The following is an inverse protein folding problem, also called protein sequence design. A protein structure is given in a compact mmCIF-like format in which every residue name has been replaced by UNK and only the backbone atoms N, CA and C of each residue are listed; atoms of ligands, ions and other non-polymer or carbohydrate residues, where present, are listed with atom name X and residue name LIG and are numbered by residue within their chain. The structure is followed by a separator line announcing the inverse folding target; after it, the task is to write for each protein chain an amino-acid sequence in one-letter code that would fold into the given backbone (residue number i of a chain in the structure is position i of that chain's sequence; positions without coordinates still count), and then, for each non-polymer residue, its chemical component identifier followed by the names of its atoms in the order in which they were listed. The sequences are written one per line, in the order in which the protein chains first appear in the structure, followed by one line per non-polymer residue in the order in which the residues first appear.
data_IF_606157972398
#
_entry.id   IF_606157972398
#
_cell.length_a   1.000
_cell.length_b   1.000
_cell.length_c   1.000
_cell.angle_alpha   90.00
_cell.angle_beta   90.00
_cell.angle_gamma   90.00
#
_symmetry.space_group_name_H-M   'P 1'
#
loop_
_entity.id
_entity.type
_entity.pdbx_description
1 polymer ?
#
# COMPACT_ATOMS: atom_id res chain seq x y z
N UNK A 1 -3.75 9.83 -3.24
CA UNK A 1 -2.65 9.08 -2.57
C UNK A 1 -2.25 10.45 -1.53
N UNK A 2 -1.98 9.73 -0.29
CA UNK A 2 -1.14 10.09 0.55
C UNK A 2 0.13 8.91 0.59
N UNK A 3 1.65 9.94 0.97
CA UNK A 3 2.46 9.54 1.42
C UNK A 3 3.26 9.46 2.94
N UNK A 4 3.02 8.06 2.90
CA UNK A 4 3.92 7.60 4.81
C UNK A 4 4.87 7.64 4.55
N UNK A 5 5.65 8.59 5.10
CA UNK A 5 7.18 8.01 5.08
C UNK A 5 7.72 8.34 6.80
N UNK A 6 9.12 6.96 6.65
CA UNK A 6 9.40 6.91 7.77
C UNK A 6 10.08 7.95 8.73
N UNK A 7 10.94 7.86 9.82
CA UNK A 7 11.65 8.94 10.34
C UNK A 7 13.32 9.54 9.61
N UNK A 8 13.45 8.51 8.63
CA UNK A 8 14.68 8.77 8.04
C UNK A 8 13.75 9.50 6.54
N UNK A 9 12.43 10.04 6.58
CA UNK A 9 12.18 9.96 4.95
C UNK A 9 11.68 9.44 4.07
N UNK A 10 12.15 8.03 4.26
CA UNK A 10 11.81 7.12 3.40
C UNK A 10 10.40 6.78 2.94
N UNK A 11 10.30 6.57 1.82
CA UNK A 11 8.69 6.40 1.81
C UNK A 11 8.39 4.44 1.99
N UNK A 12 7.15 4.67 3.11
CA UNK A 12 6.73 3.21 3.54
C UNK A 12 5.98 2.54 2.15
N UNK A 13 5.13 3.51 2.54
CA UNK A 13 3.87 3.35 1.77
C UNK A 13 2.84 4.04 1.23
N UNK A 14 1.96 4.38 0.26
CA UNK A 14 0.91 4.99 0.02
C UNK A 14 -0.38 4.82 0.46
N UNK A 15 -1.31 5.63 1.13
CA UNK A 15 -2.57 5.44 1.41
C UNK A 15 -3.95 6.41 0.29
N UNK A 16 -4.58 5.63 -0.11
CA UNK A 16 -6.02 6.08 -0.76
C UNK A 16 -6.78 6.15 0.47
N UNK A 17 -7.16 7.29 0.94
CA UNK A 17 -7.96 7.60 1.94
C UNK A 17 -9.87 7.23 1.79
N UNK A 18 -9.50 7.25 0.52
CA UNK A 18 -11.44 7.20 -0.13
C UNK A 18 -11.57 6.11 -0.35
N UNK A 19 -10.86 5.03 -0.65
CA UNK A 19 -10.69 3.28 -0.98
C UNK A 19 -10.79 2.83 0.57
N UNK A 20 -9.53 3.00 1.59
CA UNK A 20 -9.34 2.86 2.17
C UNK A 20 -7.99 1.59 2.00
N UNK A 21 -6.98 1.89 0.77
CA UNK A 21 -6.16 0.58 0.45
C UNK A 21 -4.79 1.60 0.39
N UNK A 22 -4.03 1.00 1.27
CA UNK A 22 -2.65 0.88 2.10
C UNK A 22 -1.73 0.13 0.35
N UNK A 23 -0.86 0.65 -0.14
CA UNK A 23 0.13 0.43 -1.24
C UNK A 23 1.60 0.15 -0.68
N UNK A 24 1.86 -1.08 -0.19
CA UNK A 24 3.40 -1.41 0.09
C UNK A 24 3.82 -1.78 -1.29
N UNK A 25 5.59 -0.94 -1.99
CA UNK A 25 6.00 -1.75 -2.30
C UNK A 25 7.21 -2.24 -1.63
N UNK A 26 7.68 -3.58 -2.37
CA UNK A 26 8.86 -3.88 -1.69
C UNK A 26 9.55 -4.91 -2.88
N UNK A 27 11.14 -4.31 -3.59
CA UNK A 27 11.60 -5.11 -5.05
C UNK A 27 10.25 -4.97 -5.81
N UNK A 28 10.31 -6.51 -6.19
CA UNK A 28 9.54 -7.09 -7.64
C UNK A 28 7.95 -6.96 -7.31
N UNK A 29 7.51 -6.70 -5.91
CA UNK A 29 6.15 -6.60 -5.45
C UNK A 29 5.75 -5.51 -5.22
N UNK A 30 4.38 -5.20 -5.36
CA UNK A 30 3.63 -4.18 -4.68
C UNK A 30 2.27 -4.99 -3.90
N UNK A 31 2.17 -5.14 -2.58
CA UNK A 31 1.08 -5.38 -1.98
C UNK A 31 -0.10 -4.37 -1.61
N UNK A 32 -1.55 -4.66 -2.55
CA UNK A 32 -2.31 -3.57 -1.89
C UNK A 32 -2.63 -4.27 -1.07
N UNK A 33 -3.25 -3.49 0.20
CA UNK A 33 -4.11 -4.01 1.76
C UNK A 33 -5.23 -3.17 1.43
N UNK A 34 -6.55 -3.60 1.62
CA UNK A 34 -7.99 -2.92 1.56
C UNK A 34 -8.41 -3.39 2.98
N UNK A 35 -8.68 -2.00 3.66
CA UNK A 35 -9.41 -1.79 4.93
C UNK A 35 -11.19 -1.94 4.46
N UNK A 36 -11.71 -2.92 4.78
CA UNK A 36 -13.13 -2.86 4.32
C UNK A 36 -14.22 -2.22 5.51
N UNK A 37 -15.19 -1.49 5.51
CA UNK A 37 -15.81 -0.81 6.45
C UNK A 37 -16.69 -1.94 6.90
N UNK A 38 -16.33 -3.53 7.17
CA UNK A 38 -16.77 -4.01 7.98
C UNK A 38 -16.13 -4.77 8.81
N UNK A 39 -14.60 -4.34 8.82
CA UNK A 39 -13.56 -4.66 9.55
C UNK A 39 -12.77 -5.69 9.07
N UNK A 40 -13.21 -5.97 7.74
CA UNK A 40 -12.23 -7.59 7.00
C UNK A 40 -10.99 -6.45 6.52
N UNK A 41 -10.01 -7.36 6.18
CA UNK A 41 -8.67 -7.05 5.38
C UNK A 41 -8.85 -8.24 3.82
N UNK A 42 -8.41 -7.42 2.78
CA UNK A 42 -8.15 -7.83 1.51
C UNK A 42 -6.93 -7.42 0.96
N UNK A 43 -6.36 -8.61 0.75
CA UNK A 43 -4.37 -8.28 0.63
C UNK A 43 -4.44 -9.34 -0.56
N UNK A 44 -4.10 -8.04 -1.75
CA UNK A 44 -3.33 -9.07 -2.67
C UNK A 44 -1.99 -8.56 -3.46
N UNK A 45 -1.09 -9.42 -3.86
CA UNK A 45 0.28 -9.31 -3.95
C UNK A 45 0.17 -8.68 -5.76
N UNK A 46 0.79 -8.32 -6.35
CA UNK A 46 0.96 -7.81 -7.75
C UNK A 46 2.75 -8.04 -8.22
N UNK A 47 3.13 -8.39 -8.55
CA UNK A 47 4.12 -8.36 -9.56
C UNK A 47 4.83 -6.40 -10.06
N UNK A 48 5.59 -5.94 -9.35
CA UNK A 48 5.29 -4.39 -10.01
C UNK A 48 5.97 -4.79 -11.66
N UNK A 49 5.25 -3.75 -12.19
CA UNK A 49 5.96 -3.65 -13.87
C UNK A 49 7.17 -3.38 -13.82
N UNK A 50 7.73 -2.40 -13.43
CA UNK A 50 8.69 -1.68 -13.02
C UNK A 50 9.84 -2.20 -12.90
N UNK A 51 10.69 -3.31 -12.82
CA UNK A 51 11.16 -4.49 -12.22
C UNK A 51 12.03 -5.30 -13.55
#
# INVERSE_FOLDING_TARGET
MSEIRNLDGKLVCRIDHVSGTLEIKVKDCITLIKVNPDGTTEVVNRKNPAA
#
